data_IF_200304143741
#
_entry.id   IF_200304143741
#
_cell.length_a   1.000
_cell.length_b   1.000
_cell.length_c   1.000
_cell.angle_alpha   90.00
_cell.angle_beta   90.00
_cell.angle_gamma   90.00
#
_symmetry.space_group_name_H-M   'P 1'
#
loop_
_entity.id
_entity.type
_entity.pdbx_description
1 polymer ?
#
# COMPACT_ATOMS: atom_id res chain seq x y z
N UNK A 1 14.24 -55.34 -3.88
CA UNK A 1 13.16 -53.94 -4.69
C UNK A 1 13.74 -52.88 -3.48
N UNK A 2 14.29 -51.66 -4.27
CA UNK A 2 14.40 -50.73 -3.33
C UNK A 2 13.56 -49.78 -2.94
N UNK A 3 13.68 -49.61 -1.50
CA UNK A 3 12.63 -48.78 -0.82
C UNK A 3 13.44 -47.74 -1.28
N UNK A 4 12.33 -46.30 -2.09
CA UNK A 4 12.13 -44.86 -2.12
C UNK A 4 11.75 -44.56 -1.25
N UNK A 5 13.19 -43.67 -0.45
CA UNK A 5 13.46 -42.56 0.52
C UNK A 5 12.37 -41.50 0.09
N UNK A 6 10.67 -41.22 0.50
CA UNK A 6 10.26 -40.32 0.28
C UNK A 6 10.70 -39.19 1.26
N UNK A 7 11.70 -38.45 0.71
CA UNK A 7 12.20 -37.31 1.94
C UNK A 7 10.84 -36.29 1.74
N UNK A 8 10.75 -36.27 2.88
CA UNK A 8 9.03 -35.36 3.38
C UNK A 8 10.02 -34.09 3.65
N UNK A 9 9.97 -32.73 2.28
CA UNK A 9 10.20 -31.75 2.27
C UNK A 9 9.37 -30.87 3.78
N UNK A 10 10.04 -30.65 4.33
CA UNK A 10 9.42 -29.54 5.59
C UNK A 10 8.97 -28.39 4.76
N UNK A 11 7.86 -27.78 4.74
CA UNK A 11 7.59 -26.26 4.39
C UNK A 11 8.09 -25.80 5.77
N UNK A 12 8.65 -24.36 5.66
CA UNK A 12 8.64 -23.54 6.97
C UNK A 12 8.29 -22.58 6.53
N UNK A 13 7.09 -21.74 6.96
CA UNK A 13 6.59 -20.14 7.06
C UNK A 13 7.33 -19.37 7.55
N UNK A 14 8.22 -18.53 6.98
CA UNK A 14 8.92 -17.67 7.10
C UNK A 14 8.10 -16.25 7.24
N UNK A 15 7.31 -16.09 6.90
CA UNK A 15 6.16 -15.34 7.15
C UNK A 15 4.95 -15.41 6.23
N UNK A 16 4.18 -14.25 6.57
CA UNK A 16 2.78 -14.54 6.37
C UNK A 16 2.01 -13.11 6.65
N UNK A 17 0.93 -12.50 5.24
CA UNK A 17 0.43 -11.26 5.44
C UNK A 17 -1.10 -12.14 5.18
N UNK A 18 -1.94 -11.17 5.60
CA UNK A 18 -3.56 -11.60 5.49
C UNK A 18 -3.76 -10.46 4.72
N UNK A 19 -4.91 -10.51 3.90
CA UNK A 19 -5.58 -9.61 3.22
C UNK A 19 -5.89 -8.30 3.37
N UNK A 20 -6.20 -7.50 3.37
CA UNK A 20 -6.72 -5.98 3.87
C UNK A 20 -8.23 -6.21 3.88
N UNK A 21 -8.71 -6.11 5.24
CA UNK A 21 -9.93 -6.10 5.58
C UNK A 21 -10.22 -4.21 5.14
N UNK A 22 -11.31 -4.06 3.75
CA UNK A 22 -11.65 -2.71 3.63
C UNK A 22 -12.46 -2.30 4.77
N UNK A 23 -12.33 -0.89 4.63
CA UNK A 23 -13.10 -0.32 5.75
C UNK A 23 -13.88 1.20 5.14
N UNK A 24 -14.98 0.40 4.36
CA UNK A 24 -16.06 1.49 3.63
C UNK A 24 -16.55 2.92 4.53
N UNK A 25 -16.88 2.82 5.73
CA UNK A 25 -16.52 4.09 6.43
C UNK A 25 -15.56 5.00 6.19
N UNK A 26 -14.40 4.71 6.26
CA UNK A 26 -13.02 5.63 6.27
C UNK A 26 -12.68 5.68 4.83
N UNK A 27 -13.00 4.61 3.85
CA UNK A 27 -12.63 5.17 2.78
C UNK A 27 -13.18 7.08 2.07
N UNK A 28 -14.51 7.30 2.25
CA UNK A 28 -15.17 8.13 1.85
C UNK A 28 -14.38 9.99 3.00
N UNK A 29 -13.71 9.43 4.26
CA UNK A 29 -13.11 10.41 4.71
C UNK A 29 -11.57 10.71 4.14
N UNK A 30 -10.99 9.67 3.63
CA UNK A 30 -9.61 9.80 3.15
C UNK A 30 -10.00 10.11 2.07
N UNK A 31 -10.88 9.99 0.82
CA UNK A 31 -11.39 10.73 -0.47
C UNK A 31 -11.29 12.37 -0.58
N UNK A 32 -12.23 12.47 0.36
CA UNK A 32 -12.63 13.89 0.76
C UNK A 32 -10.95 14.85 0.95
N UNK A 33 -10.37 14.34 1.80
CA UNK A 33 -9.27 14.79 1.94
C UNK A 33 -7.83 15.14 1.09
N UNK A 34 -7.74 13.67 0.08
CA UNK A 34 -7.28 13.99 -0.98
C UNK A 34 -8.01 14.71 -1.90
N UNK A 35 -9.11 15.05 -2.59
CA UNK A 35 -9.42 15.64 -3.01
C UNK A 35 -9.33 17.14 -2.38
N UNK A 36 -9.33 17.81 -1.45
CA UNK A 36 -8.98 18.72 -0.44
C UNK A 36 -7.38 19.33 -0.87
N UNK A 37 -6.75 18.47 -0.72
CA UNK A 37 -5.53 18.42 -0.47
C UNK A 37 -5.25 19.14 -2.13
N UNK A 38 -5.37 17.85 -3.07
CA UNK A 38 -5.05 17.93 -4.77
C UNK A 38 -4.18 17.01 -4.77
N UNK A 39 -3.63 17.04 -6.14
CA UNK A 39 -2.51 16.58 -6.45
C UNK A 39 -1.63 17.90 -6.37
N UNK A 40 -0.34 17.56 -7.38
CA UNK A 40 0.61 19.00 -7.61
C UNK A 40 1.34 18.77 -9.56
N UNK A 41 1.51 19.98 -9.96
CA UNK A 41 2.26 19.82 -11.66
C UNK A 41 3.54 19.86 -11.16
N UNK A 42 3.87 19.04 -12.06
CA UNK A 42 5.52 18.77 -12.10
C UNK A 42 5.96 20.43 -12.62
N UNK A 43 7.26 20.47 -12.16
CA UNK A 43 7.96 21.74 -12.97
C UNK A 43 8.70 21.14 -13.89
N UNK A 44 9.57 22.04 -14.57
CA UNK A 44 10.14 21.95 -15.79
C UNK A 44 11.37 20.88 -15.90
N UNK A 45 12.50 20.67 -14.56
CA UNK A 45 13.28 19.85 -14.31
C UNK A 45 12.79 18.74 -13.58
N UNK A 46 11.31 18.66 -12.97
CA UNK A 46 10.95 17.30 -12.76
C UNK A 46 10.46 16.79 -14.31
N UNK A 47 9.41 17.49 -15.07
CA UNK A 47 9.72 16.81 -16.34
C UNK A 47 10.67 16.53 -17.34
N UNK A 48 11.77 17.22 -17.25
CA UNK A 48 12.87 16.52 -17.86
C UNK A 48 13.51 15.44 -17.33
N UNK A 49 13.57 15.05 -16.36
CA UNK A 49 13.76 14.10 -15.40
C UNK A 49 12.69 12.87 -15.57
N UNK A 50 11.56 13.06 -16.00
CA UNK A 50 10.58 12.41 -16.10
C UNK A 50 10.79 11.77 -17.12
N UNK A 51 10.86 12.63 -18.25
CA UNK A 51 10.69 11.93 -19.99
C UNK A 51 12.04 11.17 -19.76
N UNK A 52 13.84 11.50 -19.41
CA UNK A 52 13.97 10.98 -19.42
C UNK A 52 14.35 9.28 -18.80
N UNK A 53 13.78 9.55 -17.55
CA UNK A 53 13.40 8.17 -17.01
C UNK A 53 12.50 7.25 -17.49
N UNK A 54 11.67 7.79 -18.52
CA UNK A 54 10.73 7.42 -19.42
C UNK A 54 11.41 6.24 -20.22
N UNK A 55 12.47 6.84 -20.93
CA UNK A 55 13.38 6.02 -21.95
C UNK A 55 13.88 5.14 -21.50
N UNK A 56 13.88 4.94 -20.04
CA UNK A 56 14.67 3.48 -19.63
C UNK A 56 13.35 2.67 -19.61
N UNK A 57 12.01 3.06 -19.41
CA UNK A 57 10.70 2.25 -19.45
C UNK A 57 10.80 0.68 -20.52
N UNK A 58 9.96 0.01 -20.65
CA UNK A 58 9.72 -1.46 -21.81
C UNK A 58 9.06 -0.22 -22.65
N UNK A 59 8.71 -0.66 -23.96
CA UNK A 59 8.07 -0.56 -24.86
C UNK A 59 6.84 -0.32 -24.61
N UNK A 60 5.85 0.93 -24.43
CA UNK A 60 4.62 1.27 -24.45
C UNK A 60 4.07 1.19 -22.69
N UNK A 61 5.58 1.42 -21.53
CA UNK A 61 5.35 1.64 -20.82
C UNK A 61 4.95 3.04 -20.44
N UNK A 62 5.47 4.10 -20.88
CA UNK A 62 5.22 5.15 -20.41
C UNK A 62 4.21 6.04 -20.57
N UNK A 63 3.89 6.70 -19.30
CA UNK A 63 2.11 7.15 -19.77
C UNK A 63 2.74 8.94 -19.38
N UNK A 64 0.99 9.53 -19.80
CA UNK A 64 0.94 11.06 -19.53
C UNK A 64 1.80 11.13 -18.22
N UNK A 65 2.36 12.11 -18.38
CA UNK A 65 3.04 13.17 -17.52
C UNK A 65 2.07 14.12 -16.59
N UNK A 66 0.75 14.22 -16.94
CA UNK A 66 0.24 15.54 -16.52
C UNK A 66 -0.70 15.00 -15.54
N UNK A 67 -0.43 13.92 -15.10
CA UNK A 67 -1.47 13.25 -14.08
C UNK A 67 -1.13 13.30 -12.94
N UNK A 68 -0.37 13.67 -12.54
CA UNK A 68 0.16 14.10 -11.08
C UNK A 68 -0.61 14.55 -10.11
N UNK A 69 -1.48 15.96 -11.20
CA UNK A 69 -2.29 16.47 -10.07
C UNK A 69 -3.96 15.69 -10.16
N UNK A 70 -4.28 14.66 -11.02
CA UNK A 70 -5.26 13.99 -10.80
C UNK A 70 -5.64 12.95 -9.82
N UNK A 71 -6.84 13.59 -9.31
CA UNK A 71 -7.14 12.66 -7.80
C UNK A 71 -8.40 11.28 -8.34
N UNK A 72 -7.99 10.21 -8.21
CA UNK A 72 -8.71 9.20 -9.34
C UNK A 72 -9.97 9.24 -8.08
N UNK A 73 -11.37 8.86 -8.93
CA UNK A 73 -12.37 8.48 -7.58
C UNK A 73 -12.15 7.34 -7.10
N UNK A 74 -13.03 7.91 -5.74
CA UNK A 74 -13.01 6.50 -4.89
C UNK A 74 -13.78 5.34 -5.53
N UNK A 75 -13.53 4.03 -5.47
CA UNK A 75 -14.35 2.43 -6.15
C UNK A 75 -14.15 1.83 -5.30
N UNK A 76 -15.39 1.07 -5.04
CA UNK A 76 -15.82 -0.20 -4.42
C UNK A 76 -14.29 -1.18 -4.42
N UNK A 77 -14.68 -2.10 -3.38
CA UNK A 77 -13.37 -2.92 -3.25
C UNK A 77 -13.76 -3.88 -3.92
N UNK A 78 -13.23 -4.37 -4.89
CA UNK A 78 -12.71 -5.53 -5.46
C UNK A 78 -12.20 -6.38 -5.36
N UNK A 79 -12.18 -7.85 -4.68
CA UNK A 79 -11.59 -8.84 -4.08
C UNK A 79 -10.92 -9.16 -5.78
N UNK A 80 -11.49 -9.45 -6.76
CA UNK A 80 -10.59 -9.82 -7.46
C UNK A 80 -9.88 -8.95 -8.42
N UNK A 81 -9.70 -7.52 -8.39
CA UNK A 81 -8.59 -6.64 -8.86
C UNK A 81 -7.27 -7.43 -8.75
N UNK A 82 -5.91 -6.87 -9.07
CA UNK A 82 -4.85 -7.08 -9.22
C UNK A 82 -4.26 -6.77 -7.64
N UNK A 83 -3.61 -7.26 -6.63
CA UNK A 83 -3.13 -7.10 -5.64
C UNK A 83 -2.02 -7.45 -5.05
N UNK A 84 -1.33 -6.64 -4.64
CA UNK A 84 0.21 -6.59 -3.63
C UNK A 84 0.15 -6.98 -2.62
N UNK A 85 0.83 -7.96 -1.89
CA UNK A 85 1.40 -8.34 -0.29
C UNK A 85 1.44 -7.28 0.49
N UNK A 86 1.15 -7.21 1.45
CA UNK A 86 1.68 -6.15 2.52
C UNK A 86 0.94 -6.31 3.99
N UNK A 87 1.97 -6.27 5.13
CA UNK A 87 1.71 -6.70 6.19
C UNK A 87 0.83 -5.96 6.82
N UNK A 88 0.47 -4.23 5.99
CA UNK A 88 -1.33 -3.75 6.67
C UNK A 88 -1.94 -4.44 6.58
N UNK A 89 -2.02 -6.09 5.82
CA UNK A 89 -3.18 -6.60 5.78
C UNK A 89 -3.70 -7.35 7.29
N UNK A 90 -2.42 -7.64 7.70
CA UNK A 90 -2.31 -8.14 9.54
C UNK A 90 -3.11 -7.10 10.72
N UNK A 91 -2.68 -5.63 10.18
CA UNK A 91 -3.11 -4.25 11.26
C UNK A 91 -4.44 -4.64 10.68
N UNK A 92 -5.26 -4.49 9.39
CA UNK A 92 -6.79 -4.43 9.10
C UNK A 92 -7.65 -5.91 9.94
N UNK A 93 -7.04 -6.49 9.90
CA UNK A 93 -7.71 -7.77 10.98
C UNK A 93 -8.16 -7.26 12.80
N UNK A 94 -7.86 -6.16 13.38
CA UNK A 94 -6.73 -5.89 14.55
C UNK A 94 -7.78 -4.61 14.72
N UNK A 95 -7.65 -3.51 13.45
CA UNK A 95 -8.47 -1.98 13.52
C UNK A 95 -8.74 -1.80 12.33
N UNK A 96 -9.69 -0.83 12.81
CA UNK A 96 -10.36 -0.24 11.21
C UNK A 96 -8.93 0.47 10.67
N UNK A 97 -8.60 0.17 9.49
CA UNK A 97 -7.65 0.72 8.19
C UNK A 97 -7.97 1.26 7.30
N UNK A 98 -7.60 2.01 6.72
CA UNK A 98 -7.70 3.02 5.43
C UNK A 98 -6.11 2.74 4.82
N UNK A 99 -6.21 2.52 3.52
CA UNK A 99 -4.65 3.35 2.81
C UNK A 99 -5.42 4.05 1.50
N UNK A 100 -4.12 4.80 0.79
CA UNK A 100 -4.37 5.19 -0.59
C UNK A 100 -2.96 5.60 -1.31
N UNK A 101 -2.87 5.52 -2.36
CA UNK A 101 -1.59 5.89 -2.84
C UNK A 101 -1.47 7.69 -3.52
N UNK A 102 -0.50 8.18 -3.15
CA UNK A 102 -0.01 9.44 -3.63
C UNK A 102 1.09 9.24 -4.57
N UNK A 103 1.28 9.99 -5.86
CA UNK A 103 2.05 10.04 -7.12
C UNK A 103 3.69 10.19 -6.33
N UNK A 104 4.51 9.21 -6.23
CA UNK A 104 5.76 9.19 -5.71
C UNK A 104 6.49 8.89 -6.53
N UNK A 105 6.03 8.08 -8.25
CA UNK A 105 6.87 7.98 -8.84
C UNK A 105 6.75 8.41 -10.36
N UNK A 106 7.24 8.45 -11.14
CA UNK A 106 7.12 9.13 -12.80
C UNK A 106 5.95 8.08 -13.18
N UNK A 107 5.34 8.73 -13.93
CA UNK A 107 4.20 8.09 -14.24
C UNK A 107 4.77 6.94 -15.40
N UNK A 108 4.28 6.13 -15.15
CA UNK A 108 4.45 4.24 -15.75
C UNK A 108 5.37 3.42 -15.23
N UNK A 109 6.39 3.89 -14.37
CA UNK A 109 7.50 3.49 -13.70
C UNK A 109 6.60 2.20 -12.61
N UNK A 110 6.99 1.09 -12.60
CA UNK A 110 6.29 -0.14 -12.09
C UNK A 110 7.26 -0.60 -10.50
N UNK A 111 6.52 -0.60 -9.45
CA UNK A 111 7.10 -0.45 -7.85
C UNK A 111 8.04 -1.52 -8.11
N UNK A 112 9.49 -1.69 -6.99
CA UNK A 112 10.06 -2.78 -7.17
C UNK A 112 11.29 -2.97 -8.42
N UNK A 113 11.23 -1.36 -8.93
CA UNK A 113 12.39 -1.18 -9.92
C UNK A 113 13.51 -0.31 -9.93
N UNK A 114 14.77 -0.15 -10.13
CA UNK A 114 15.89 1.15 -9.98
C UNK A 114 15.12 2.07 -9.98
N UNK A 115 13.69 2.12 -11.27
CA UNK A 115 13.28 3.73 -11.57
C UNK A 115 12.55 3.90 -10.47
N UNK A 116 11.94 3.03 -9.75
CA UNK A 116 11.01 3.92 -8.61
C UNK A 116 11.53 4.10 -7.56
N UNK A 117 13.24 3.89 -7.43
CA UNK A 117 13.65 3.86 -5.73
C UNK A 117 14.51 5.79 -6.68
N UNK A 118 14.83 5.96 -7.85
CA UNK A 118 15.27 7.09 -8.86
C UNK A 118 14.06 8.13 -8.27
N UNK A 119 12.75 7.51 -8.70
CA UNK A 119 11.82 8.38 -9.08
C UNK A 119 11.44 8.85 -7.16
N UNK A 120 11.17 8.08 -6.22
CA UNK A 120 11.47 8.57 -4.89
C UNK A 120 12.15 9.33 -4.41
N UNK A 121 13.32 9.34 -4.59
CA UNK A 121 14.80 10.16 -4.42
C UNK A 121 14.71 11.28 -5.02
N UNK A 122 13.95 11.72 -5.74
CA UNK A 122 13.91 12.94 -6.39
C UNK A 122 12.40 14.38 -5.96
N UNK A 123 13.02 15.68 -6.02
CA UNK A 123 11.75 16.51 -5.82
C UNK A 123 10.42 16.14 -6.42
N UNK A 124 10.13 15.39 -6.97
CA UNK A 124 8.77 14.37 -7.54
C UNK A 124 8.81 13.63 -6.45
N UNK A 125 8.81 12.73 -6.25
CA UNK A 125 8.92 11.90 -4.88
C UNK A 125 8.55 12.22 -3.71
N UNK A 126 8.76 13.73 -3.55
CA UNK A 126 8.91 14.72 -2.02
C UNK A 126 7.66 15.53 -1.98
N UNK A 127 7.39 15.91 -3.73
CA UNK A 127 5.99 16.62 -3.91
C UNK A 127 4.52 15.14 -3.41
N UNK A 128 4.64 14.14 -4.30
CA UNK A 128 3.97 13.23 -3.83
C UNK A 128 3.48 12.87 -2.26
N UNK A 129 4.99 12.73 -1.53
CA UNK A 129 5.00 12.29 -0.26
C UNK A 129 4.16 13.48 0.64
N UNK A 130 4.70 14.88 0.56
CA UNK A 130 3.77 16.17 1.36
C UNK A 130 2.37 15.96 0.78
N UNK A 131 2.14 15.90 -0.56
CA UNK A 131 0.25 15.40 -0.85
C UNK A 131 -0.14 14.52 0.42
N UNK A 132 0.92 13.14 0.32
CA UNK A 132 0.53 11.54 1.49
C UNK A 132 -0.18 12.39 2.84
N UNK A 133 1.41 13.24 3.26
CA UNK A 133 1.25 13.47 4.37
C UNK A 133 0.36 14.75 4.97
N UNK A 134 0.03 15.42 4.22
CA UNK A 134 -1.27 16.60 4.07
C UNK A 134 -2.63 15.48 4.38
N UNK A 135 -2.97 14.64 3.42
CA UNK A 135 -4.30 14.23 3.51
C UNK A 135 -4.35 13.66 4.37
N UNK A 136 -3.20 12.39 5.41
CA UNK A 136 -3.26 11.40 6.14
C UNK A 136 -3.72 12.27 7.14
N UNK A 137 -2.85 13.95 7.66
CA UNK A 137 -2.95 14.63 8.96
C UNK A 137 -4.47 15.07 8.79
N UNK A 138 -4.70 15.70 7.90
CA UNK A 138 -6.61 15.95 7.72
C UNK A 138 -7.30 14.78 7.83
N UNK A 139 -7.56 13.59 7.67
CA UNK A 139 -7.63 12.25 8.16
C UNK A 139 -7.79 11.73 9.11
N UNK A 140 -6.52 12.13 10.15
CA UNK A 140 -6.66 11.93 11.64
C UNK A 140 -7.01 13.66 12.52
N UNK A 141 -7.14 14.39 11.48
CA UNK A 141 -8.14 15.43 12.58
C UNK A 141 -9.51 15.37 12.50
N UNK A 142 -10.33 14.83 11.11
CA UNK A 142 -11.15 15.00 11.14
C UNK A 142 -11.67 13.45 11.92
N UNK A 143 -11.28 12.51 12.21
CA UNK A 143 -11.31 11.67 13.51
C UNK A 143 -10.95 11.63 14.53
N UNK A 144 -10.41 12.48 14.84
CA UNK A 144 -10.13 13.55 16.48
C UNK A 144 -11.24 14.12 16.55
N UNK A 145 -11.43 14.69 15.92
CA UNK A 145 -12.68 15.99 16.23
C UNK A 145 -14.01 15.55 15.31
N UNK A 146 -14.58 14.19 14.96
CA UNK A 146 -15.59 13.68 15.02
C UNK A 146 -15.72 12.28 15.36
N UNK A 147 -16.33 12.26 16.56
CA UNK A 147 -16.26 10.95 17.52
C UNK A 147 -17.11 9.62 16.49
N UNK A 148 -18.07 10.21 16.22
CA UNK A 148 -19.21 9.74 15.16
C UNK A 148 -18.64 8.59 13.94
N UNK A 149 -17.39 9.33 13.07
CA UNK A 149 -16.30 8.75 12.40
C UNK A 149 -16.00 7.15 12.65
N UNK A 150 -15.28 7.86 14.11
CA UNK A 150 -14.43 6.59 14.66
C UNK A 150 -15.43 5.28 15.07
N UNK A 151 -17.14 5.83 15.48
CA UNK A 151 -17.64 4.87 15.80
C UNK A 151 -18.62 3.85 14.25
N UNK A 152 -18.77 5.06 13.60
CA UNK A 152 -19.15 4.63 12.33
C UNK A 152 -17.62 3.30 11.56
N UNK A 153 -16.42 3.81 11.60
CA UNK A 153 -15.32 2.59 11.40
C UNK A 153 -15.26 1.85 12.13
N UNK A 154 -15.62 1.68 13.54
CA UNK A 154 -15.34 0.36 14.17
C UNK A 154 -16.58 -0.12 13.77
N UNK A 155 -17.80 0.22 13.76
CA UNK A 155 -19.03 -0.74 13.12
C UNK A 155 -18.89 -1.27 11.88
N UNK A 156 -18.27 -0.88 10.47
CA UNK A 156 -17.95 -1.23 9.49
C UNK A 156 -17.03 -2.78 9.69
N UNK A 157 -16.21 -2.21 10.87
CA UNK A 157 -14.97 -2.94 11.04
C UNK A 157 -15.62 -4.44 11.03
N UNK A 158 -16.71 -4.36 12.38
CA UNK A 158 -17.17 -5.21 13.15
C UNK A 158 -17.83 -6.41 12.07
N UNK A 159 -18.48 -5.59 11.05
CA UNK A 159 -19.30 -6.07 9.52
C UNK A 159 -18.66 -6.89 8.86
N UNK A 160 -17.63 -6.14 8.80
CA UNK A 160 -16.75 -7.04 7.90
C UNK A 160 -16.06 -8.10 8.35
N UNK A 161 -15.27 -7.89 9.57
CA UNK A 161 -14.78 -9.51 10.16
C UNK A 161 -16.05 -10.71 10.04
N UNK A 162 -16.93 -9.99 10.57
CA UNK A 162 -18.02 -11.26 10.24
C UNK A 162 -17.93 -12.43 11.68
N UNK A 163 -17.38 -11.80 12.65
CA UNK A 163 -17.17 -12.75 13.63
C UNK A 163 -16.04 -13.68 13.47
N UNK A 164 -15.25 -13.37 12.64
CA UNK A 164 -13.72 -14.23 12.53
C UNK A 164 -12.88 -13.39 13.17
N UNK A 165 -11.64 -13.60 13.90
CA UNK A 165 -10.87 -13.62 14.86
C UNK A 165 -9.56 -13.44 13.88
N UNK A 166 -8.64 -12.62 14.35
CA UNK A 166 -6.73 -12.68 13.64
C UNK A 166 -6.29 -13.68 14.16
N UNK A 167 -5.82 -14.69 13.36
CA UNK A 167 -4.76 -15.86 13.73
C UNK A 167 -3.85 -15.55 12.98
N UNK A 168 -2.86 -15.41 13.56
CA UNK A 168 -1.02 -15.11 12.63
C UNK A 168 -0.75 -16.83 12.54
N UNK A 169 -0.39 -17.15 10.64
CA UNK A 169 -0.22 -18.54 10.15
C UNK A 169 1.55 -18.47 10.88
N UNK A 170 1.98 -18.07 11.60
CA UNK A 170 3.35 -17.95 12.30
C UNK A 170 2.48 -18.65 13.48
N UNK A 171 3.29 -19.75 14.26
CA UNK A 171 3.34 -20.51 15.31
C UNK A 171 4.06 -19.65 16.36
N UNK A 172 3.36 -19.32 17.67
CA UNK A 172 3.72 -18.29 18.70
C UNK A 172 5.21 -18.43 19.29
N UNK A 173 5.47 -19.71 18.70
CA UNK A 173 6.35 -19.95 19.78
C UNK A 173 8.09 -19.82 18.20
N UNK A 174 7.57 -19.93 17.23
CA UNK A 174 8.53 -19.82 16.00
C UNK A 174 9.23 -18.16 16.10
N UNK A 175 10.74 -17.81 16.67
CA UNK A 175 11.23 -16.42 16.68
C UNK A 175 12.00 -16.14 14.81
N UNK A 176 11.93 -15.05 14.74
CA UNK A 176 12.61 -14.25 13.62
C UNK A 176 13.68 -15.12 13.14
N UNK A 177 14.36 -15.41 11.78
CA UNK A 177 15.49 -15.58 11.84
C UNK A 177 16.79 -14.75 11.48
N UNK A 178 16.90 -13.83 12.34
CA UNK A 178 17.80 -12.99 12.11
C UNK A 178 19.44 -13.40 12.18
N UNK A 179 19.39 -14.58 12.60
CA UNK A 179 20.60 -14.98 12.21
C UNK A 179 21.25 -15.75 11.26
N UNK A 180 20.51 -15.95 9.87
CA UNK A 180 20.47 -16.90 9.04
C UNK A 180 21.66 -16.41 8.54
N UNK A 181 22.76 -15.43 8.43
CA UNK A 181 24.07 -14.90 7.90
C UNK A 181 25.13 -15.80 9.24
N UNK A 182 24.49 -15.82 10.37
CA UNK A 182 25.63 -16.57 11.07
C UNK A 182 25.86 -18.43 10.94
N UNK A 183 25.20 -18.88 10.27
CA UNK A 183 25.52 -20.23 9.59
C UNK A 183 26.34 -20.78 8.84
N UNK A 184 27.07 -20.03 7.83
CA UNK A 184 27.68 -20.20 6.58
C UNK A 184 29.47 -19.97 7.06
#
# INVERSE_FOLDING_TARGET
MSAREVSARRAFIGGSDANIIPNDALAPVAQKNLELVGGYKMDASQIEFATDLQKTLPPGGALSLDQTDVILPLRPFDPNAPSASTDVGDVSWNVPTIGFGAATFVPGVAAHTWQAAASAGTSLGQDGMVIASKALALTAVDLFMTPSLVAAAHADFQKQLQGKTYESAIPPTQKPLISYRDNN
#
